data_IF_713062565226
#
_entry.id   IF_713062565226
#
_cell.length_a   1.000
_cell.length_b   1.000
_cell.length_c   1.000
_cell.angle_alpha   90.00
_cell.angle_beta   90.00
_cell.angle_gamma   90.00
#
_symmetry.space_group_name_H-M   'P 1'
#
loop_
_entity.id
_entity.type
_entity.pdbx_description
1 polymer ?
#
# COMPACT_ATOMS: atom_id res chain seq x y z
N UNK A 1 4.68 -6.80 -1.16
CA UNK A 1 4.89 -5.34 -1.88
C UNK A 1 6.55 -4.67 -1.80
N UNK A 2 7.52 -5.24 -1.51
CA UNK A 2 8.76 -4.28 -2.22
C UNK A 2 9.25 -5.06 -3.53
N UNK A 3 9.25 -6.16 -3.62
CA UNK A 3 9.73 -6.79 -5.00
C UNK A 3 8.59 -6.30 -5.97
N UNK A 4 7.24 -6.48 -5.74
CA UNK A 4 6.37 -5.85 -7.18
C UNK A 4 6.68 -4.63 -7.10
N UNK A 5 7.19 -3.71 -5.74
CA UNK A 5 7.78 -2.63 -6.22
C UNK A 5 8.86 -2.14 -6.81
N UNK A 6 9.88 -2.92 -6.95
CA UNK A 6 10.96 -2.72 -7.80
C UNK A 6 11.02 -3.38 -9.35
N UNK A 7 10.03 -4.00 -9.46
CA UNK A 7 9.20 -4.26 -10.94
C UNK A 7 8.66 -3.47 -11.57
N UNK A 8 7.99 -2.82 -11.04
CA UNK A 8 6.83 -1.41 -11.43
C UNK A 8 7.98 -0.31 -11.35
N UNK A 9 9.07 -0.16 -10.96
CA UNK A 9 9.99 0.59 -11.21
C UNK A 9 11.15 0.62 -12.11
N UNK A 10 11.63 -0.53 -12.41
CA UNK A 10 11.43 -0.94 -13.92
C UNK A 10 11.20 -1.25 -15.00
N UNK A 11 9.98 -1.52 -15.14
CA UNK A 11 8.95 -1.49 -16.06
C UNK A 11 8.55 0.10 -16.60
N UNK A 12 8.86 0.95 -15.30
CA UNK A 12 7.72 2.19 -16.13
C UNK A 12 9.38 3.39 -16.44
N UNK A 13 10.33 2.80 -15.69
CA UNK A 13 11.81 2.83 -16.55
C UNK A 13 11.92 2.36 -18.04
N UNK A 14 11.44 1.49 -18.05
CA UNK A 14 11.54 0.90 -19.61
C UNK A 14 10.46 1.62 -20.40
N UNK A 15 9.41 1.64 -20.23
CA UNK A 15 8.06 2.51 -20.85
C UNK A 15 8.25 3.81 -21.07
N UNK A 16 9.41 4.47 -20.46
CA UNK A 16 9.37 6.26 -20.70
C UNK A 16 10.67 5.85 -21.12
N UNK A 17 11.33 5.07 -22.05
CA UNK A 17 12.57 4.96 -22.96
C UNK A 17 11.80 4.48 -24.48
N UNK A 18 10.70 3.99 -23.98
CA UNK A 18 10.14 3.57 -25.20
C UNK A 18 8.92 4.59 -25.89
N UNK A 19 8.50 4.90 -25.00
CA UNK A 19 7.68 6.06 -24.71
C UNK A 19 7.87 7.40 -24.64
N UNK A 20 8.80 8.39 -25.23
CA UNK A 20 9.09 9.35 -24.54
C UNK A 20 8.67 10.88 -24.69
N UNK A 21 7.35 10.67 -25.33
CA UNK A 21 6.19 11.53 -25.96
C UNK A 21 5.15 11.26 -24.64
N UNK A 22 5.05 10.66 -23.74
CA UNK A 22 4.26 9.85 -22.90
C UNK A 22 4.34 9.94 -21.28
N UNK A 23 3.19 10.93 -21.29
CA UNK A 23 2.84 10.91 -19.64
C UNK A 23 2.36 9.37 -19.11
N UNK A 24 3.61 8.79 -18.22
CA UNK A 24 2.98 7.91 -17.27
C UNK A 24 2.70 8.46 -16.10
N UNK A 25 1.83 7.58 -15.33
CA UNK A 25 1.45 7.79 -13.70
C UNK A 25 1.10 6.61 -13.30
N UNK A 26 1.71 6.53 -11.92
CA UNK A 26 1.92 5.48 -11.20
C UNK A 26 0.28 5.29 -10.01
N UNK A 27 -0.65 4.15 -10.55
CA UNK A 27 -1.29 4.10 -9.40
C UNK A 27 -1.36 2.29 -8.92
N UNK A 28 -1.18 2.15 -7.88
CA UNK A 28 -0.71 1.03 -7.29
C UNK A 28 -1.40 0.21 -5.87
N UNK A 29 -2.50 -0.50 -6.41
CA UNK A 29 -3.47 -0.76 -5.41
C UNK A 29 -3.24 -1.90 -5.07
N UNK A 30 -4.00 -2.94 -3.82
CA UNK A 30 -3.81 -4.24 -3.27
C UNK A 30 -3.86 -4.35 -1.57
N UNK A 31 -4.60 -5.34 -1.63
CA UNK A 31 -4.00 -5.85 0.06
C UNK A 31 -2.23 -5.70 -0.11
N UNK A 32 -1.96 -5.26 1.22
CA UNK A 32 -0.57 -5.10 1.15
C UNK A 32 -0.22 -6.52 2.75
N UNK A 33 -1.18 -6.69 2.98
CA UNK A 33 -1.05 -7.53 4.28
C UNK A 33 0.14 -7.34 5.53
N UNK A 34 0.04 -5.40 5.51
CA UNK A 34 0.75 -4.46 6.21
C UNK A 34 -0.02 -3.88 7.07
N UNK A 35 0.13 -3.23 8.06
CA UNK A 35 -0.56 -2.32 8.77
C UNK A 35 0.63 -0.96 8.37
N UNK A 36 0.04 0.15 8.88
CA UNK A 36 0.44 1.72 8.24
C UNK A 36 2.23 1.46 9.35
N UNK A 37 2.24 1.16 10.52
CA UNK A 37 3.50 1.01 11.53
C UNK A 37 4.50 0.27 10.68
N UNK A 38 4.28 -0.91 9.53
CA UNK A 38 5.12 -1.81 8.77
C UNK A 38 5.93 -1.09 8.12
N UNK A 39 6.74 -1.92 7.76
CA UNK A 39 7.66 -1.41 6.81
C UNK A 39 7.75 -1.18 5.28
N UNK A 40 6.08 -1.88 4.80
CA UNK A 40 5.76 -1.93 3.25
C UNK A 40 5.37 -0.71 3.32
N UNK A 41 4.77 -0.18 4.12
CA UNK A 41 3.93 1.44 4.31
C UNK A 41 4.70 2.16 4.31
N UNK A 42 5.70 2.39 5.13
CA UNK A 42 6.87 3.51 5.06
C UNK A 42 7.46 3.56 3.74
N UNK A 43 7.79 2.41 3.19
CA UNK A 43 8.71 2.28 2.27
C UNK A 43 7.86 3.14 0.83
N UNK A 44 6.78 2.63 1.03
CA UNK A 44 6.05 3.47 -0.19
C UNK A 44 5.83 5.05 -0.06
N UNK A 45 5.76 5.74 1.53
CA UNK A 45 5.60 7.48 1.88
C UNK A 45 6.80 7.70 1.92
N UNK A 46 7.90 6.99 2.71
CA UNK A 46 9.04 7.27 2.63
C UNK A 46 9.89 7.68 1.77
N UNK A 47 10.20 6.40 0.75
CA UNK A 47 10.16 5.93 -0.68
C UNK A 47 12.15 5.40 -0.04
N UNK A 48 12.17 5.46 1.59
CA UNK A 48 13.48 4.56 1.60
C UNK A 48 12.94 3.79 2.81
N UNK A 49 13.42 2.54 2.49
CA UNK A 49 13.37 1.48 4.45
C UNK A 49 14.83 0.77 4.26
N UNK A 50 15.49 1.65 5.35
CA UNK A 50 17.01 0.37 5.72
C UNK A 50 17.28 -0.56 5.66
N UNK A 51 18.00 -1.44 5.22
CA UNK A 51 18.04 -2.94 5.07
C UNK A 51 18.03 -3.67 6.30
N UNK A 52 18.28 -3.04 7.51
CA UNK A 52 18.43 -3.35 8.85
C UNK A 52 16.98 -3.08 9.09
N UNK A 53 16.01 -3.36 8.51
CA UNK A 53 14.52 -2.38 9.44
C UNK A 53 14.22 -3.96 9.77
N UNK A 54 13.50 -3.91 10.63
CA UNK A 54 13.11 -5.41 11.77
C UNK A 54 11.70 -5.89 11.30
N UNK A 55 10.76 -5.36 9.95
CA UNK A 55 10.15 -5.77 9.71
C UNK A 55 10.54 -6.37 8.22
N UNK A 56 12.02 -6.64 7.90
CA UNK A 56 12.08 -7.60 6.89
C UNK A 56 12.65 -9.22 7.71
N UNK A 57 12.18 -8.96 8.49
CA UNK A 57 12.99 -10.39 9.45
C UNK A 57 11.81 -10.94 10.16
N UNK A 58 10.31 -10.11 9.89
CA UNK A 58 9.01 -10.62 10.24
C UNK A 58 8.99 -12.36 10.58
N UNK A 59 9.31 -12.98 9.35
CA UNK A 59 9.00 -13.82 9.02
C UNK A 59 10.61 -14.78 8.46
N UNK A 60 10.89 -15.25 9.16
CA UNK A 60 12.82 -16.13 8.76
C UNK A 60 12.39 -16.87 7.25
N UNK A 61 11.39 -17.29 7.35
CA UNK A 61 11.38 -18.00 5.80
C UNK A 61 10.49 -17.03 4.74
N UNK A 62 10.48 -15.86 4.59
CA UNK A 62 10.33 -14.96 3.61
C UNK A 62 10.65 -13.70 3.68
N UNK A 63 12.06 -13.77 4.76
CA UNK A 63 13.18 -12.47 5.02
C UNK A 63 13.86 -12.51 3.44
N UNK A 64 13.66 -11.20 3.14
CA UNK A 64 14.65 -10.53 1.87
C UNK A 64 15.59 -9.54 2.59
N UNK A 65 16.95 -10.58 2.50
CA UNK A 65 18.13 -9.39 2.49
C UNK A 65 18.72 -8.18 1.52
N UNK A 66 19.10 -7.72 1.80
CA UNK A 66 19.79 -6.95 0.98
C UNK A 66 19.22 -6.30 0.29
N UNK A 67 17.81 -5.86 -0.02
CA UNK A 67 16.88 -5.09 -0.43
C UNK A 67 17.06 -3.70 -0.53
N UNK A 68 17.83 -3.01 -1.05
CA UNK A 68 17.68 -0.79 -0.81
C UNK A 68 16.79 -0.97 -1.68
N UNK A 69 15.89 -0.10 -1.72
CA UNK A 69 14.57 -0.01 -2.56
C UNK A 69 14.44 1.93 -1.98
N UNK A 70 15.00 2.13 -3.37
CA UNK A 70 14.85 3.70 -3.63
C UNK A 70 13.91 3.74 -4.74
N UNK A 71 13.23 4.73 -4.44
CA UNK A 71 12.30 5.08 -5.84
C UNK A 71 12.43 6.98 -6.17
N UNK A 72 12.17 7.14 -7.42
CA UNK A 72 12.37 9.00 -7.57
C UNK A 72 11.30 9.53 -7.94
N UNK A 73 9.88 9.06 -7.23
CA UNK A 73 8.57 9.44 -7.21
C UNK A 73 8.12 9.25 -5.66
N UNK A 74 7.40 10.31 -5.75
CA UNK A 74 6.40 11.05 -4.17
C UNK A 74 5.00 9.69 -4.55
N UNK A 75 4.76 8.80 -3.17
CA UNK A 75 3.59 8.60 -3.45
C UNK A 75 2.72 8.73 -2.16
N UNK A 76 1.24 8.52 -1.76
CA UNK A 76 1.08 8.35 -1.04
C UNK A 76 -0.39 7.23 -1.22
N UNK A 77 -0.92 7.11 0.16
CA UNK A 77 -2.21 6.19 -0.14
C UNK A 77 -3.26 7.46 -0.09
N UNK A 78 -3.94 7.36 -1.17
CA UNK A 78 -5.50 8.52 -1.45
C UNK A 78 -6.05 8.02 -0.66
N UNK A 79 -6.82 7.00 0.41
CA UNK A 79 -7.23 7.23 1.20
C UNK A 79 -6.85 7.12 2.53
N UNK A 80 -5.25 7.86 2.51
CA UNK A 80 -4.82 7.83 3.83
C UNK A 80 -4.55 6.42 4.78
N UNK A 81 -4.67 6.72 5.76
CA UNK A 81 -4.79 5.05 6.94
C UNK A 81 -5.95 5.10 7.40
N UNK A 82 -6.97 4.39 7.38
CA UNK A 82 -8.44 4.59 7.78
C UNK A 82 -8.14 3.17 9.03
N UNK A 83 -8.90 3.15 10.19
CA UNK A 83 -8.85 2.59 11.28
C UNK A 83 -8.80 0.93 10.87
N UNK A 84 -9.79 0.36 10.15
CA UNK A 84 -9.60 -0.89 9.28
C UNK A 84 -9.97 -1.08 7.97
N UNK A 85 -9.46 -1.60 7.26
CA UNK A 85 -10.35 -2.29 6.04
C UNK A 85 -10.24 -3.37 5.61
N UNK A 86 -9.67 -4.47 6.72
CA UNK A 86 -9.91 -5.87 7.20
C UNK A 86 -10.65 -5.19 8.39
N UNK A 87 -12.50 -6.23 8.70
CA UNK A 87 -12.72 -6.22 10.14
C UNK A 87 -13.34 -7.60 10.38
N UNK A 88 -12.47 -9.11 11.12
CA UNK A 88 -12.51 -9.96 11.80
C UNK A 88 -12.66 -9.89 12.98
N UNK A 89 -13.37 -10.59 13.56
CA UNK A 89 -13.55 -10.53 15.52
C UNK A 89 -12.52 -11.26 15.64
N UNK A 90 -11.44 -11.72 15.49
CA UNK A 90 -9.92 -11.96 15.87
C UNK A 90 -9.09 -10.78 15.84
N UNK A 91 -9.21 -10.16 14.03
CA UNK A 91 -8.27 -8.61 13.95
C UNK A 91 -9.00 -8.18 13.38
N UNK A 92 -8.16 -6.56 13.08
CA UNK A 92 -9.12 -5.67 12.52
C UNK A 92 -8.25 -4.43 12.49
N UNK A 93 -7.92 -4.40 11.02
CA UNK A 93 -6.57 -3.18 10.61
C UNK A 93 -6.93 -2.97 9.30
N UNK A 94 -5.67 -1.95 8.95
CA UNK A 94 -5.72 -1.14 7.56
C UNK A 94 -4.34 -1.77 7.00
N UNK A 95 -5.12 -2.82 6.01
CA UNK A 95 -4.34 -3.62 5.26
C UNK A 95 -3.94 -3.11 3.75
N UNK A 96 -5.24 -2.57 2.86
CA UNK A 96 -5.85 -2.30 1.51
C UNK A 96 -5.19 -1.05 1.35
N UNK A 97 -4.39 -0.60 0.43
CA UNK A 97 -3.46 0.68 0.14
C UNK A 97 -4.50 0.97 -1.62
N UNK A 98 -4.17 2.62 -2.14
CA UNK A 98 -4.45 2.57 -2.88
C UNK A 98 -3.11 3.70 -2.59
N UNK A 99 -1.83 3.10 -3.03
CA UNK A 99 -1.06 4.00 -3.62
C UNK A 99 -0.87 4.93 -4.93
N UNK A 100 -0.90 6.08 -5.07
CA UNK A 100 -0.90 7.28 -5.93
C UNK A 100 0.09 7.93 -6.16
N UNK A 101 0.73 8.23 -7.71
CA UNK A 101 2.18 9.32 -7.70
C UNK A 101 1.25 10.95 -7.57
N UNK A 102 2.15 11.52 -6.18
CA UNK A 102 1.86 12.45 -5.90
C UNK A 102 2.02 13.79 -6.80
N UNK A 103 3.01 13.61 -7.36
CA UNK A 103 3.53 14.65 -8.32
C UNK A 103 3.01 14.82 -9.61
N UNK A 104 1.97 13.67 -10.27
CA UNK A 104 1.08 13.99 -11.52
C UNK A 104 -0.43 13.30 -11.29
N UNK A 105 -0.76 13.20 -10.00
CA UNK A 105 -2.12 13.33 -9.67
C UNK A 105 -2.35 13.83 -8.51
N UNK A 106 -3.67 13.83 -8.13
CA UNK A 106 -4.40 14.74 -6.98
C UNK A 106 -5.84 13.54 -6.73
N UNK A 107 -6.10 13.36 -5.27
CA UNK A 107 -7.27 13.07 -4.49
C UNK A 107 -8.58 13.56 -4.69
N UNK A 108 -9.36 14.04 -5.58
CA UNK A 108 -10.48 15.11 -6.05
C UNK A 108 -11.26 14.64 -4.45
N UNK A 109 -11.81 13.28 -3.94
CA UNK A 109 -12.34 12.46 -3.01
C UNK A 109 -12.73 11.50 -2.92
N UNK A 110 -12.53 11.05 -1.47
CA UNK A 110 -12.25 9.50 -1.14
C UNK A 110 -13.54 9.77 -0.54
N UNK A 111 -14.61 8.20 -0.94
CA UNK A 111 -15.57 7.88 -0.33
C UNK A 111 -15.33 7.03 1.09
N UNK A 112 -16.37 7.76 1.70
CA UNK A 112 -16.24 7.49 3.16
C UNK A 112 -16.04 5.84 3.46
N UNK A 113 -15.41 4.93 4.48
CA UNK A 113 -15.73 3.62 4.69
C UNK A 113 -16.96 3.76 5.79
N UNK A 114 -17.56 2.63 5.50
CA UNK A 114 -18.79 1.98 6.81
C UNK A 114 -17.85 2.21 8.04
N UNK A 115 -18.92 2.98 8.92
CA UNK A 115 -18.27 3.35 10.48
C UNK A 115 -17.89 1.75 11.55
N UNK A 116 -17.58 1.95 12.26
CA UNK A 116 -17.09 1.07 13.42
C UNK A 116 -18.52 0.62 13.88
N UNK A 117 -20.27 1.10 14.07
CA UNK A 117 -21.11 0.81 14.40
C UNK A 117 -21.67 -0.09 13.73
N UNK A 118 -21.63 0.53 12.50
CA UNK A 118 -22.01 -0.49 11.00
C UNK A 118 -21.21 -1.94 11.36
N UNK A 119 -20.16 -1.92 11.09
CA UNK A 119 -19.70 -3.08 10.95
C UNK A 119 -19.65 -4.43 12.22
N UNK A 120 -20.06 -3.53 12.83
CA UNK A 120 -19.93 -4.55 14.36
C UNK A 120 -21.63 -4.93 14.46
N UNK A 121 -22.08 -4.59 13.90
CA UNK A 121 -24.13 -4.78 13.68
C UNK A 121 -24.56 -6.62 13.63
N UNK A 122 -23.32 -7.27 12.56
CA UNK A 122 -23.07 -8.09 12.78
C UNK A 122 -21.81 -9.64 13.32
N UNK A 123 -21.37 -8.44 14.40
CA UNK A 123 -19.74 -8.93 14.85
C UNK A 123 -18.87 -8.83 14.00
N UNK A 124 -18.68 -9.28 12.96
CA UNK A 124 -17.82 -8.44 11.92
C UNK A 124 -17.80 -8.97 10.49
N UNK A 125 -16.92 -9.44 9.52
CA UNK A 125 -17.00 -9.24 8.12
C UNK A 125 -16.91 -10.66 7.89
N UNK A 126 -17.25 -10.96 6.98
CA UNK A 126 -18.46 -10.87 5.93
C UNK A 126 -20.02 -10.91 6.71
N UNK A 127 -21.05 -10.28 6.43
CA UNK A 127 -22.51 -9.83 6.87
C UNK A 127 -23.36 -10.64 5.81
N UNK A 128 -24.61 -10.18 6.25
CA UNK A 128 -25.72 -10.31 5.53
C UNK A 128 -25.88 -8.65 4.94
N UNK A 129 -25.16 -7.53 5.25
CA UNK A 129 -25.02 -6.62 4.47
C UNK A 129 -24.24 -6.09 4.14
N UNK A 130 -23.04 -6.54 4.40
CA UNK A 130 -21.38 -6.29 3.75
C UNK A 130 -21.00 -7.77 3.36
N UNK A 131 -20.68 -8.10 1.51
CA UNK A 131 -19.99 -9.32 1.62
C UNK A 131 -18.47 -10.08 1.52
#
# INVERSE_FOLDING_TARGET
GGIAMKYITEYIGKLKKETPNRNVSLIFCGDFNSVPECGIYKLMTTGLVPEDYIDWDSNKEEAVEGLSLSRPWKIASACGTPQFTNFIQEFSGCLDYIFYQTDRLAVTQVVPLPTEEELRQHTALPSVVFP
#
